data_IF_051369582083
#
_entry.id   IF_051369582083
#
_cell.length_a   1.000
_cell.length_b   1.000
_cell.length_c   1.000
_cell.angle_alpha   90.00
_cell.angle_beta   90.00
_cell.angle_gamma   90.00
#
_symmetry.space_group_name_H-M   'P 1'
#
loop_
_entity.id
_entity.type
_entity.pdbx_description
1 polymer ?
#
# COMPACT_ATOMS: atom_id res chain seq x y z
N UNK A 1 -13.08 2.56 -7.69
CA UNK A 1 -13.50 2.56 -6.19
C UNK A 1 -12.75 3.43 -4.99
N UNK A 2 -11.30 2.88 -5.11
CA UNK A 2 -10.25 3.77 -4.32
C UNK A 2 -10.50 5.11 -4.21
N UNK A 3 -10.24 6.43 -5.25
CA UNK A 3 -11.10 7.55 -4.86
C UNK A 3 -12.30 7.86 -4.40
N UNK A 4 -13.58 7.04 -4.62
CA UNK A 4 -14.38 7.11 -3.31
C UNK A 4 -14.29 6.75 -2.13
N UNK A 5 -13.39 5.77 -1.55
CA UNK A 5 -13.44 5.51 -0.26
C UNK A 5 -12.39 6.81 0.18
N UNK A 6 -11.22 7.20 -0.12
CA UNK A 6 -10.80 8.36 0.21
C UNK A 6 -10.97 9.96 0.37
N UNK A 7 -12.25 10.10 -0.72
CA UNK A 7 -13.02 11.32 -0.67
C UNK A 7 -13.86 10.87 1.27
N UNK A 8 -14.23 9.68 1.63
CA UNK A 8 -15.00 9.32 2.62
C UNK A 8 -13.78 9.44 3.81
N UNK A 9 -12.93 9.39 3.48
CA UNK A 9 -11.80 9.09 4.52
C UNK A 9 -11.62 10.60 4.53
N UNK A 10 -11.17 11.46 3.74
CA UNK A 10 -10.99 13.19 3.87
C UNK A 10 -12.37 13.94 4.53
N UNK A 11 -13.90 13.59 4.00
CA UNK A 11 -15.05 14.51 4.76
C UNK A 11 -15.01 13.67 6.09
N UNK A 12 -14.62 12.49 6.66
CA UNK A 12 -14.48 12.41 7.96
C UNK A 12 -13.42 13.27 8.76
N UNK A 13 -12.13 13.48 8.14
CA UNK A 13 -11.25 14.58 8.88
C UNK A 13 -12.24 15.81 8.96
N UNK A 14 -12.61 16.52 7.69
CA UNK A 14 -13.43 17.49 7.63
C UNK A 14 -14.64 17.71 8.86
N UNK A 15 -15.13 16.87 8.77
CA UNK A 15 -16.08 16.38 10.35
C UNK A 15 -15.56 16.92 11.32
N UNK A 16 -14.33 16.28 11.87
CA UNK A 16 -13.49 16.89 12.85
C UNK A 16 -12.77 17.75 12.98
N UNK A 17 -12.73 18.65 12.17
CA UNK A 17 -12.05 19.83 11.91
C UNK A 17 -10.26 19.71 11.69
N UNK A 18 -9.89 18.23 11.20
CA UNK A 18 -8.60 18.24 11.12
C UNK A 18 -8.11 18.29 10.34
N UNK A 19 -6.68 19.45 9.79
CA UNK A 19 -6.03 20.11 8.75
C UNK A 19 -5.15 18.38 8.28
N UNK A 20 -5.43 18.84 6.89
CA UNK A 20 -4.83 17.71 6.22
C UNK A 20 -4.50 17.98 4.54
N UNK A 21 -3.08 17.45 3.91
CA UNK A 21 -3.28 17.83 2.74
C UNK A 21 -3.65 16.76 1.78
N UNK A 22 -4.15 16.91 0.71
CA UNK A 22 -4.66 15.92 -0.43
C UNK A 22 -4.03 15.67 -1.21
N UNK A 23 -3.97 14.70 -2.03
CA UNK A 23 -3.25 14.63 -3.14
C UNK A 23 -1.88 14.75 -2.88
N UNK A 24 -1.39 14.09 -2.04
CA UNK A 24 0.10 14.61 -1.53
C UNK A 24 1.39 14.07 -2.63
N UNK A 25 1.69 14.76 -2.85
CA UNK A 25 3.50 14.53 -3.67
C UNK A 25 4.58 14.77 -3.15
N UNK A 26 5.24 13.65 -2.54
CA UNK A 26 6.81 13.89 -2.46
C UNK A 26 7.91 13.74 -3.57
N UNK A 27 8.43 14.55 -3.64
CA UNK A 27 9.73 14.55 -4.69
C UNK A 27 10.79 13.42 -3.79
N UNK A 28 11.41 12.89 -4.69
CA UNK A 28 12.19 11.93 -4.01
C UNK A 28 13.64 12.43 -4.20
N UNK A 29 14.28 12.84 -3.40
CA UNK A 29 15.79 13.32 -3.51
C UNK A 29 16.94 12.43 -3.73
N UNK A 30 17.77 12.32 -4.56
CA UNK A 30 18.68 11.75 -4.75
C UNK A 30 19.45 11.36 -4.17
N UNK A 31 19.42 11.78 -3.09
CA UNK A 31 21.06 11.97 -1.85
C UNK A 31 20.32 10.98 -0.95
N UNK A 32 18.82 10.37 -1.00
CA UNK A 32 18.57 9.11 -0.21
C UNK A 32 18.88 7.73 -0.29
N UNK A 33 19.56 7.58 -2.03
CA UNK A 33 20.06 6.21 -2.20
C UNK A 33 21.49 6.24 -1.87
N UNK A 34 21.54 5.69 -1.14
CA UNK A 34 22.98 5.23 -0.76
C UNK A 34 23.10 3.39 -1.11
N UNK A 35 24.46 3.13 -0.57
CA UNK A 35 24.66 1.60 -0.24
C UNK A 35 23.64 0.63 -0.45
N UNK A 36 23.37 0.81 1.35
CA UNK A 36 22.46 0.12 2.35
C UNK A 36 20.94 0.21 1.47
N UNK A 37 19.97 1.46 1.64
CA UNK A 37 19.30 1.28 1.30
C UNK A 37 19.16 1.11 -0.68
N UNK A 38 19.89 0.98 -1.25
CA UNK A 38 20.21 0.22 -3.10
C UNK A 38 19.82 -1.44 -2.52
N UNK A 39 20.47 -1.86 -1.60
CA UNK A 39 20.92 -3.23 -1.31
C UNK A 39 19.51 -3.71 -0.80
N UNK A 40 19.06 -2.88 0.29
CA UNK A 40 17.36 -3.13 0.53
C UNK A 40 16.34 -3.40 -0.64
N UNK A 41 16.46 -2.67 -1.55
CA UNK A 41 15.82 -2.74 -2.67
C UNK A 41 15.99 -3.24 -3.87
N UNK A 42 17.08 -3.61 -3.48
CA UNK A 42 17.55 -4.56 -4.82
C UNK A 42 16.96 -6.25 -4.02
N UNK A 43 16.86 -6.00 -2.94
CA UNK A 43 16.68 -7.77 -2.34
C UNK A 43 15.21 -7.77 -2.64
N UNK A 44 14.32 -6.85 -2.48
CA UNK A 44 12.55 -6.70 -2.48
C UNK A 44 12.35 -7.05 -4.01
N UNK A 45 12.79 -6.34 -4.95
CA UNK A 45 12.49 -6.44 -6.00
C UNK A 45 13.60 -7.97 -6.57
N UNK A 46 14.41 -8.56 -5.87
CA UNK A 46 14.61 -9.72 -6.81
C UNK A 46 14.23 -10.61 -6.04
N UNK A 47 13.34 -10.94 -4.94
CA UNK A 47 12.58 -11.63 -4.30
C UNK A 47 11.26 -12.22 -5.10
N UNK A 48 10.51 -11.26 -5.32
CA UNK A 48 9.84 -11.28 -6.31
C UNK A 48 10.00 -11.50 -7.55
N UNK A 49 11.20 -11.85 -8.26
CA UNK A 49 11.65 -12.61 -9.67
C UNK A 49 12.07 -11.30 -10.62
N UNK A 50 12.30 -9.80 -10.00
CA UNK A 50 12.79 -8.70 -10.40
C UNK A 50 14.00 -8.87 -11.61
N UNK A 51 13.73 -8.31 -12.87
CA UNK A 51 15.16 -8.59 -14.38
C UNK A 51 15.92 -7.72 -13.91
N UNK A 52 17.30 -7.42 -14.38
CA UNK A 52 18.03 -6.41 -14.61
C UNK A 52 17.92 -5.25 -13.42
N UNK A 53 18.19 -4.38 -13.86
CA UNK A 53 18.23 -3.04 -12.23
C UNK A 53 16.88 -2.60 -11.83
N UNK A 54 16.77 -2.48 -10.78
CA UNK A 54 15.08 -2.38 -10.18
C UNK A 54 15.04 -0.78 -10.51
N UNK A 55 13.78 -0.48 -11.09
CA UNK A 55 13.54 1.39 -11.49
C UNK A 55 13.07 1.62 -10.22
N UNK A 56 13.85 3.28 -9.92
CA UNK A 56 13.70 3.82 -8.90
C UNK A 56 12.14 4.75 -8.82
N UNK A 57 11.57 5.31 -7.80
CA UNK A 57 10.65 6.44 -8.35
C UNK A 57 11.58 7.81 -7.75
N UNK A 58 10.86 8.53 -8.67
CA UNK A 58 10.99 9.74 -8.74
C UNK A 58 10.40 10.82 -7.71
N UNK A 59 9.16 10.16 -7.46
CA UNK A 59 8.19 11.03 -6.59
C UNK A 59 6.85 9.93 -5.84
N UNK A 60 6.77 10.21 -5.01
CA UNK A 60 5.48 9.56 -4.33
C UNK A 60 4.42 10.44 -4.40
N UNK A 61 3.20 9.32 -4.79
CA UNK A 61 2.19 9.94 -4.54
C UNK A 61 0.65 9.22 -3.68
N UNK A 62 0.99 10.20 -2.65
CA UNK A 62 -0.03 9.95 -1.27
C UNK A 62 -1.51 10.32 -1.80
N UNK A 63 -2.87 9.42 -0.60
CA UNK A 63 -4.16 9.94 -0.72
C UNK A 63 -3.92 11.34 -0.04
N UNK A 64 -3.61 11.41 1.09
CA UNK A 64 -3.20 12.64 1.74
C UNK A 64 -2.13 12.68 3.00
N UNK A 65 -2.07 14.01 3.81
CA UNK A 65 -0.84 14.09 4.72
C UNK A 65 -1.43 14.50 6.02
N UNK A 66 -1.49 14.16 6.88
CA UNK A 66 -1.42 14.78 8.45
C UNK A 66 -0.17 14.83 8.86
N UNK A 67 0.59 16.00 9.20
CA UNK A 67 1.53 16.48 9.47
C UNK A 67 2.97 16.16 8.45
N UNK A 68 3.64 15.23 9.82
CA UNK A 68 4.22 14.37 8.84
C UNK A 68 4.28 12.58 8.83
N UNK A 69 3.05 12.71 9.05
CA UNK A 69 1.92 11.40 8.25
C UNK A 69 1.70 11.34 7.02
N UNK A 70 2.33 10.55 6.44
CA UNK A 70 2.01 10.39 4.82
C UNK A 70 0.67 8.89 5.05
N UNK A 71 -0.61 8.86 4.37
CA UNK A 71 -1.09 7.92 4.41
C UNK A 71 -1.83 7.78 2.59
N UNK A 72 -2.06 5.83 2.87
CA UNK A 72 -2.03 5.38 1.80
C UNK A 72 -2.74 4.84 1.77
N UNK A 73 -4.42 4.14 1.00
CA UNK A 73 -5.34 3.26 0.89
C UNK A 73 -4.84 2.39 0.17
N UNK A 74 -4.58 1.28 0.65
CA UNK A 74 -4.68 0.25 0.14
C UNK A 74 -6.02 -0.65 -0.19
N UNK A 75 -6.36 -1.35 -1.68
CA UNK A 75 -7.48 -1.74 -1.67
C UNK A 75 -6.86 -3.51 -1.89
N UNK A 76 -7.97 -4.43 -2.64
CA UNK A 76 -7.95 -5.65 -2.41
C UNK A 76 -6.57 -6.13 -3.22
N UNK A 77 -6.28 -5.38 -4.31
CA UNK A 77 -5.24 -5.73 -4.85
C UNK A 77 -3.82 -6.27 -4.13
N UNK A 78 -3.53 -5.30 -3.42
CA UNK A 78 -2.19 -4.96 -2.57
C UNK A 78 -2.48 -6.43 -1.87
N UNK A 79 -2.80 -6.97 -1.27
CA UNK A 79 -2.80 -8.22 -0.58
C UNK A 79 -2.80 -9.71 -1.64
N UNK A 80 -1.44 -9.54 -1.33
CA UNK A 80 -1.23 -11.01 -2.62
C UNK A 80 0.30 -11.46 -2.10
N UNK A 81 0.23 -12.88 -2.83
CA UNK A 81 1.95 -13.20 -2.55
C UNK A 81 3.28 -12.36 -2.69
N UNK A 82 3.03 -11.68 -3.73
CA UNK A 82 4.49 -10.89 -4.13
C UNK A 82 4.55 -9.87 -3.05
N UNK A 83 3.47 -9.33 -2.52
CA UNK A 83 3.62 -8.13 -1.46
C UNK A 83 3.49 -9.39 -0.16
N UNK A 84 3.29 -9.93 0.45
CA UNK A 84 3.97 -10.97 1.23
C UNK A 84 5.34 -11.38 1.33
N UNK A 85 5.96 -11.21 0.05
CA UNK A 85 7.19 -11.67 -0.11
C UNK A 85 8.43 -10.45 0.05
N UNK A 86 7.86 -9.32 -0.18
CA UNK A 86 8.54 -7.80 -0.15
C UNK A 86 8.06 -7.66 1.25
N UNK A 87 7.01 -8.19 2.21
CA UNK A 87 7.30 -7.75 3.58
C UNK A 87 7.63 -8.53 4.12
N UNK A 88 8.70 -9.72 4.29
CA UNK A 88 9.91 -10.44 4.90
C UNK A 88 11.27 -10.14 4.47
N UNK A 89 11.29 -8.66 3.44
CA UNK A 89 12.95 -8.34 3.28
C UNK A 89 13.17 -7.64 4.36
N UNK A 90 14.80 -7.46 3.98
CA UNK A 90 15.50 -7.10 5.22
C UNK A 90 15.08 -5.51 5.47
N UNK A 91 14.02 -4.94 4.69
CA UNK A 91 13.41 -3.13 4.87
C UNK A 91 12.91 -3.45 5.90
N UNK A 92 12.01 -4.80 6.18
CA UNK A 92 11.39 -4.51 7.77
C UNK A 92 11.84 -5.47 8.75
N UNK A 93 13.10 -5.47 8.53
CA UNK A 93 13.97 -5.58 10.09
C UNK A 93 14.71 -4.63 10.43
N UNK A 94 15.40 -3.79 9.32
CA UNK A 94 16.06 -2.59 9.22
C UNK A 94 15.22 -1.24 9.97
N UNK A 95 13.78 -1.46 9.32
CA UNK A 95 12.61 -0.18 9.91
C UNK A 95 12.02 -1.06 10.87
N UNK A 96 11.04 -0.28 11.87
CA UNK A 96 9.97 -0.89 12.46
C UNK A 96 8.22 -0.15 11.90
N UNK A 97 7.69 -1.07 11.47
CA UNK A 97 5.89 -0.35 10.94
C UNK A 97 5.38 -1.39 11.46
N UNK A 98 4.68 -0.80 11.97
CA UNK A 98 3.56 -1.07 13.28
C UNK A 98 2.52 -1.78 12.56
N UNK A 99 2.57 -1.35 11.18
CA UNK A 99 1.48 -2.18 10.40
C UNK A 99 1.52 -3.49 9.61
N UNK A 100 3.48 -3.96 9.77
CA UNK A 100 3.74 -5.03 8.88
C UNK A 100 3.18 -6.36 9.21
N UNK A 101 3.19 -6.72 10.36
CA UNK A 101 2.76 -7.97 11.10
C UNK A 101 1.07 -8.17 10.56
N UNK A 102 0.10 -7.02 10.69
CA UNK A 102 -1.06 -7.11 10.01
C UNK A 102 -1.24 -7.10 8.75
N UNK A 103 -0.21 -6.80 7.62
CA UNK A 103 -0.05 -7.05 6.24
C UNK A 103 0.26 -8.42 6.03
N UNK A 104 1.75 -9.24 6.54
CA UNK A 104 1.68 -10.42 6.77
C UNK A 104 0.28 -11.16 6.84
N UNK A 105 -0.39 -10.82 7.72
CA UNK A 105 -1.81 -11.79 8.26
C UNK A 105 -2.66 -11.57 6.65
N UNK A 106 -3.09 -10.59 6.30
CA UNK A 106 -3.99 -10.17 5.43
C UNK A 106 -3.74 -10.05 4.00
N UNK A 107 -2.61 -10.14 3.53
CA UNK A 107 -1.56 -11.18 2.21
C UNK A 107 -2.25 -12.78 2.38
N UNK A 108 -1.80 -13.12 3.35
CA UNK A 108 -2.39 -14.68 3.52
C UNK A 108 -3.59 -15.00 3.27
N UNK A 109 -4.83 -14.20 4.27
CA UNK A 109 -5.85 -14.61 4.67
C UNK A 109 -6.89 -14.45 3.24
N UNK A 110 -6.52 -12.76 2.24
CA UNK A 110 -7.38 -12.22 1.79
C UNK A 110 -6.92 -12.24 -0.01
N UNK A 111 -5.64 -13.95 0.25
CA UNK A 111 -5.07 -13.81 -1.67
C UNK A 111 -6.25 -14.09 -2.84
N UNK A 112 -7.00 -14.76 -1.95
CA UNK A 112 -7.90 -15.29 -3.57
C UNK A 112 -9.16 -14.29 -3.14
N UNK A 113 -9.39 -13.18 -2.45
CA UNK A 113 -10.24 -11.66 -2.76
C UNK A 113 -9.64 -10.92 -3.40
N UNK A 114 -8.07 -11.11 -3.77
CA UNK A 114 -6.90 -9.99 -4.07
C UNK A 114 -7.05 -10.45 -6.05
N UNK A 115 -7.15 -12.07 -5.99
CA UNK A 115 -7.14 -12.77 -7.30
C UNK A 115 -8.81 -12.55 -7.97
N UNK A 116 -9.71 -12.39 -7.30
CA UNK A 116 -10.89 -11.77 -7.84
C UNK A 116 -10.94 -10.59 -8.30
N UNK A 117 -10.33 -9.75 -7.65
CA UNK A 117 -10.31 -8.56 -8.00
C UNK A 117 -9.19 -7.96 -8.83
N UNK A 118 -8.37 -8.62 -8.93
CA UNK A 118 -7.06 -8.44 -10.29
C UNK A 118 -6.66 -9.08 -10.87
N UNK A 119 -7.79 -9.72 -11.96
CA UNK A 119 -7.90 -10.75 -12.47
C UNK A 119 -8.13 -9.72 -13.63
N UNK A 120 -8.20 -8.36 -13.80
CA UNK A 120 -8.55 -7.52 -14.81
C UNK A 120 -7.17 -7.31 -14.94
N UNK A 121 -7.01 -7.51 -16.89
CA UNK A 121 -5.78 -7.49 -17.57
C UNK A 121 -4.84 -6.10 -17.11
N UNK A 122 -5.66 -4.93 -16.93
CA UNK A 122 -5.07 -3.68 -16.67
C UNK A 122 -4.19 -4.07 -15.39
N UNK A 123 -4.90 -4.61 -14.52
CA UNK A 123 -3.98 -5.04 -12.93
C UNK A 123 -3.41 -5.96 -13.24
N UNK A 124 -3.34 -7.00 -13.70
CA UNK A 124 -2.53 -8.18 -13.87
C UNK A 124 -1.04 -8.27 -14.82
N UNK A 125 -1.24 -7.78 -15.84
CA UNK A 125 -0.30 -7.04 -16.57
C UNK A 125 0.39 -6.48 -16.25
N UNK A 126 -0.11 -5.13 -15.91
CA UNK A 126 0.18 -3.64 -15.70
C UNK A 126 0.73 -2.88 -16.92
N UNK A 127 1.20 -1.70 -16.68
CA UNK A 127 1.65 -1.50 -17.40
C UNK A 127 3.22 -1.77 -18.67
N UNK A 128 3.44 -1.49 -19.65
CA UNK A 128 5.05 -2.06 -19.61
C UNK A 128 5.98 -2.75 -18.99
N UNK A 129 6.38 -1.40 -18.52
CA UNK A 129 7.36 -1.41 -17.67
C UNK A 129 7.48 -2.78 -16.61
N UNK A 130 6.42 -3.25 -15.82
CA UNK A 130 6.11 -4.31 -15.47
C UNK A 130 6.63 -5.59 -16.11
N UNK A 131 6.46 -6.05 -17.20
CA UNK A 131 7.04 -6.72 -18.15
C UNK A 131 8.07 -7.13 -18.58
N UNK A 132 8.52 -5.49 -18.74
CA UNK A 132 10.34 -5.17 -18.72
C UNK A 132 11.41 -5.61 -17.40
N UNK A 133 10.50 -5.32 -16.62
CA UNK A 133 10.77 -5.54 -14.93
C UNK A 133 10.64 -7.13 -14.39
N UNK A 134 9.89 -8.20 -14.33
CA UNK A 134 9.43 -9.05 -14.51
C UNK A 134 9.18 -10.05 -15.42
N UNK A 135 9.31 -9.71 -16.41
CA UNK A 135 9.05 -11.09 -18.05
C UNK A 135 7.30 -10.86 -18.06
N UNK A 136 7.22 -11.49 -19.18
CA UNK A 136 5.56 -11.34 -18.92
C UNK A 136 4.73 -12.17 -18.27
N UNK A 137 3.95 -11.81 -17.97
CA UNK A 137 2.92 -12.32 -17.20
C UNK A 137 1.92 -13.97 -17.69
N UNK A 138 1.89 -14.80 -16.93
CA UNK A 138 0.87 -15.73 -17.05
C UNK A 138 -0.37 -15.16 -17.46
N UNK A 139 -1.73 -15.92 -17.82
CA UNK A 139 -2.90 -15.52 -18.12
C UNK A 139 -3.94 -15.35 -16.85
N UNK A 140 -4.79 -14.18 -17.24
CA UNK A 140 -4.92 -13.78 -15.80
C UNK A 140 -5.74 -15.17 -15.14
N UNK A 141 -5.35 -14.95 -13.56
CA UNK A 141 -5.32 -15.85 -12.80
C UNK A 141 -4.93 -17.21 -12.41
N UNK A 142 -3.65 -16.86 -13.43
CA UNK A 142 -2.80 -18.53 -13.07
C UNK A 142 -1.42 -18.05 -12.28
N UNK A 143 -1.04 -18.43 -11.21
CA UNK A 143 -0.09 -17.92 -10.41
C UNK A 143 0.78 -18.58 -10.19
N UNK A 144 0.66 -20.06 -11.41
CA UNK A 144 1.86 -20.49 -11.71
C UNK A 144 2.70 -20.04 -12.31
N UNK A 145 3.94 -20.29 -13.03
CA UNK A 145 5.04 -19.50 -13.66
C UNK A 145 5.75 -18.15 -12.85
N UNK A 146 5.59 -17.71 -14.03
CA UNK A 146 5.78 -15.77 -13.74
C UNK A 146 4.43 -15.45 -12.95
N UNK A 147 3.40 -16.00 -13.05
CA UNK A 147 2.16 -15.09 -12.23
C UNK A 147 1.77 -13.98 -12.53
N UNK A 148 1.49 -12.98 -12.02
CA UNK A 148 1.30 -11.83 -12.79
C UNK A 148 2.34 -10.63 -12.36
N UNK A 149 3.15 -9.81 -13.51
CA UNK A 149 3.62 -8.76 -13.72
C UNK A 149 3.43 -7.46 -13.01
N UNK A 150 2.06 -7.50 -13.08
CA UNK A 150 1.53 -6.29 -12.74
C UNK A 150 1.23 -6.24 -11.27
N UNK A 151 0.95 -7.21 -10.18
CA UNK A 151 1.21 -7.28 -9.23
C UNK A 151 2.31 -7.01 -8.28
N UNK A 152 3.71 -7.94 -9.00
CA UNK A 152 4.86 -8.02 -8.83
C UNK A 152 5.03 -6.70 -8.89
N UNK A 153 5.21 -5.64 -9.57
CA UNK A 153 5.25 -3.89 -10.01
C UNK A 153 4.32 -3.36 -9.01
N UNK A 154 3.29 -3.85 -8.93
CA UNK A 154 2.89 -2.87 -7.56
C UNK A 154 3.20 -3.26 -6.44
N UNK A 155 3.45 -4.46 -5.70
CA UNK A 155 4.47 -5.44 -4.56
C UNK A 155 5.84 -4.65 -4.80
N UNK A 156 6.40 -4.17 -5.73
CA UNK A 156 7.51 -3.23 -5.75
C UNK A 156 7.57 -2.03 -5.53
N UNK A 157 6.24 -1.47 -6.17
CA UNK A 157 6.52 0.30 -5.62
C UNK A 157 6.03 0.21 -4.62
N UNK A 158 5.20 -0.44 -3.22
CA UNK A 158 4.70 -0.26 -2.24
C UNK A 158 5.91 -0.57 -1.46
N UNK A 159 7.18 -1.81 -1.76
CA UNK A 159 8.37 -1.65 -0.77
C UNK A 159 8.94 0.04 -1.29
N UNK A 160 9.34 0.29 -2.54
CA UNK A 160 9.48 1.74 -2.31
C UNK A 160 9.34 2.74 -1.77
N UNK A 161 7.83 3.24 -1.68
CA UNK A 161 6.84 3.90 -0.82
C UNK A 161 7.21 3.70 0.58
N UNK A 162 7.10 2.98 1.21
CA UNK A 162 7.77 2.40 2.78
C UNK A 162 9.23 2.72 2.98
N UNK A 163 10.03 2.38 1.98
CA UNK A 163 11.51 2.51 2.19
C UNK A 163 11.61 4.35 1.84
N UNK A 164 11.29 4.64 0.98
CA UNK A 164 11.85 6.20 0.60
C UNK A 164 10.75 6.88 1.81
N UNK A 165 9.59 6.82 2.22
CA UNK A 165 8.82 7.80 3.40
C UNK A 165 9.74 7.49 4.68
N UNK A 166 10.35 6.63 4.92
CA UNK A 166 11.64 5.89 6.26
C UNK A 166 12.64 7.14 6.00
N UNK A 167 13.32 7.08 4.69
CA UNK A 167 14.62 7.28 4.43
C UNK A 167 14.62 9.17 4.28
N UNK A 168 13.13 9.85 4.28
CA UNK A 168 12.97 11.48 4.14
C UNK A 168 11.90 11.77 5.51
N UNK A 169 12.19 10.46 6.64
CA UNK A 169 11.73 10.97 8.00
C UNK A 169 9.93 11.13 8.10
N UNK A 170 9.44 10.36 7.22
CA UNK A 170 8.46 10.36 7.38
C UNK A 170 7.42 8.96 7.94
N UNK A 171 6.49 9.39 9.14
CA UNK A 171 5.52 8.23 9.34
C UNK A 171 4.41 7.89 8.16
N UNK A 172 4.65 6.79 7.74
CA UNK A 172 4.04 6.03 6.37
C UNK A 172 3.19 5.02 7.18
N UNK A 173 1.24 5.66 7.00
CA UNK A 173 0.66 5.24 7.55
C UNK A 173 -0.72 4.21 6.04
N UNK A 174 -0.23 3.09 6.41
CA UNK A 174 -1.05 2.64 5.11
C UNK A 174 -2.25 2.34 5.57
N UNK A 175 -3.70 2.26 4.96
CA UNK A 175 -4.78 2.27 5.47
C UNK A 175 -5.66 0.60 4.50
N UNK A 176 -5.64 -0.65 5.56
CA UNK A 176 -6.10 -1.50 4.44
C UNK A 176 -7.52 -1.52 4.33
N UNK A 177 -8.02 -1.74 3.64
CA UNK A 177 -9.35 -2.12 3.48
C UNK A 177 -10.08 -3.28 4.50
N UNK A 178 -9.50 -4.06 4.52
CA UNK A 178 -9.76 -5.17 5.30
C UNK A 178 -9.23 -4.74 6.94
N UNK A 179 -8.88 -3.65 7.30
CA UNK A 179 -8.09 -3.46 8.86
C UNK A 179 -10.13 -3.25 9.69
N UNK A 180 -10.24 -3.53 10.59
CA UNK A 180 -11.27 -3.85 11.21
C UNK A 180 -11.25 -2.72 12.56
N UNK A 181 -12.93 -1.88 12.48
CA UNK A 181 -12.85 -0.77 13.49
C UNK A 181 -14.28 -1.93 14.78
N UNK A 182 -13.91 -1.71 15.86
CA UNK A 182 -15.03 -2.14 17.10
C UNK A 182 -16.29 -1.22 16.96
N UNK A 183 -17.32 -0.88 16.18
CA UNK A 183 -18.43 -0.44 16.52
C UNK A 183 -19.74 -0.71 17.10
N UNK A 184 -20.22 -0.64 18.39
CA UNK A 184 -20.92 -0.65 18.71
C UNK A 184 -21.11 -2.24 19.00
N UNK A 185 -20.24 -2.69 19.59
CA UNK A 185 -19.95 -4.29 19.71
C UNK A 185 -19.61 -5.17 18.70
N UNK A 186 -19.57 -4.58 17.47
CA UNK A 186 -19.27 -6.22 16.58
C UNK A 186 -18.08 -5.09 15.67
N UNK A 187 -16.80 -5.55 15.10
CA UNK A 187 -15.92 -5.70 14.57
C UNK A 187 -16.59 -5.24 13.08
N UNK A 188 -16.02 -4.05 12.42
CA UNK A 188 -16.78 -3.90 10.40
C UNK A 188 -15.55 -3.66 10.28
N UNK A 189 -15.43 -4.47 8.93
CA UNK A 189 -14.40 -3.93 7.43
C UNK A 189 -14.42 -2.23 7.89
N UNK A 190 -13.32 -1.89 7.73
CA UNK A 190 -13.32 0.16 6.97
C UNK A 190 -13.43 0.27 5.49
N UNK A 191 -13.06 -1.16 4.80
CA UNK A 191 -14.18 -1.15 3.45
C UNK A 191 -15.65 -0.72 3.63
N UNK A 192 -16.18 -1.58 4.24
CA UNK A 192 -17.53 -1.60 4.21
C UNK A 192 -18.02 -0.11 5.14
N UNK A 193 -17.56 0.31 6.03
CA UNK A 193 -17.79 1.83 6.70
C UNK A 193 -17.35 2.74 5.83
N UNK A 194 -16.85 2.51 4.51
CA UNK A 194 -16.87 3.49 3.65
C UNK A 194 -17.62 3.78 2.30
N UNK A 195 -18.10 2.90 1.85
CA UNK A 195 -19.38 2.55 1.64
C UNK A 195 -20.32 3.46 1.07
N UNK A 196 -20.75 3.87 2.69
CA UNK A 196 -21.60 5.14 2.55
C UNK A 196 -21.88 5.56 4.23
N UNK A 197 -21.05 5.84 4.68
CA UNK A 197 -20.56 6.49 6.07
C UNK A 197 -21.68 7.23 6.66
N UNK A 198 -22.34 7.28 7.48
CA UNK A 198 -23.74 8.21 8.51
C UNK A 198 -22.60 9.14 9.21
N UNK A 199 -23.32 10.02 9.70
CA UNK A 199 -22.06 11.21 10.32
C UNK A 199 -21.36 10.61 11.70
N UNK A 200 -22.05 9.53 12.37
CA UNK A 200 -21.52 8.96 13.52
C UNK A 200 -20.15 7.97 13.15
N UNK A 201 -20.35 7.32 12.26
CA UNK A 201 -19.43 6.55 11.05
C UNK A 201 -17.99 7.67 10.93
N UNK A 202 -18.42 8.69 10.45
CA UNK A 202 -17.27 9.87 9.73
C UNK A 202 -16.81 10.21 11.20
N UNK A 203 -17.52 10.26 11.92
CA UNK A 203 -16.71 11.10 13.59
C UNK A 203 -15.65 9.80 14.08
N UNK A 204 -16.54 8.42 13.94
CA UNK A 204 -15.45 7.55 14.36
C UNK A 204 -14.12 6.88 13.72
N UNK A 205 -14.36 7.16 12.39
CA UNK A 205 -13.48 7.17 11.24
C UNK A 205 -12.10 8.48 11.76
N UNK A 206 -12.49 9.35 11.40
CA UNK A 206 -11.84 10.91 11.95
C UNK A 206 -10.64 10.26 13.24
N UNK A 207 -11.87 9.81 14.54
CA UNK A 207 -10.96 9.80 15.83
C UNK A 207 -9.97 8.37 15.15
N UNK A 208 -10.15 7.65 14.86
CA UNK A 208 -9.47 6.52 14.79
C UNK A 208 -7.78 7.29 13.26
N UNK A 209 -8.45 7.81 12.09
CA UNK A 209 -7.18 8.92 12.04
C UNK A 209 -6.38 9.38 12.50
N UNK A 210 -6.93 10.05 12.94
CA UNK A 210 -5.69 10.96 13.86
C UNK A 210 -5.07 10.20 15.36
N UNK A 211 -5.72 9.07 15.57
CA UNK A 211 -5.16 8.09 16.79
C UNK A 211 -3.62 7.58 15.89
N UNK A 212 -3.77 7.62 14.73
CA UNK A 212 -2.57 6.76 13.97
C UNK A 212 -1.60 8.11 13.65
N UNK A 213 -1.62 9.29 13.41
CA UNK A 213 -0.68 9.87 13.89
C UNK A 213 -0.07 10.67 14.77
N UNK A 214 -0.94 10.10 16.34
CA UNK A 214 0.05 9.89 17.58
C UNK A 214 1.32 8.24 17.30
#
# INVERSE_FOLDING_TARGET
MHRIKVNHLLRALDTKGQEYVPDCRIEVSGSIWDTTSESLLEAGYRSIGGLGNPPKLRQLRLDFQIDRCLFVFDDEVHFNRYRLETLQTGLYGAFYFPWQGSYVRLCRQFERQCLQAGMQERVWYGPPLAAQCFGNAEPPGDLSGNGSSGWKLNAYNDLQYDLISRLQGYKLIRISGYETLLISGSLKKVDQLLLRPDEKTRMLIANWLVRKTA
#
